data_IF_310246994156
#
_entry.id   IF_310246994156
#
_cell.length_a   1.000
_cell.length_b   1.000
_cell.length_c   1.000
_cell.angle_alpha   90.00
_cell.angle_beta   90.00
_cell.angle_gamma   90.00
#
_symmetry.space_group_name_H-M   'P 1'
#
loop_
_entity.id
_entity.type
_entity.pdbx_description
1 polymer ?
#
# COMPACT_ATOMS: atom_id res chain seq x y z
N UNK A 1 12.37 -20.09 -2.52
CA UNK A 1 12.18 -19.90 -3.84
C UNK A 1 11.56 -18.28 -3.83
N UNK A 2 10.12 -19.27 -3.73
CA UNK A 2 8.89 -18.20 -3.90
C UNK A 2 8.66 -16.73 -3.10
N UNK A 3 8.75 -17.17 -1.96
CA UNK A 3 8.54 -15.91 -1.07
C UNK A 3 9.71 -14.81 -1.45
N UNK A 4 11.24 -14.92 -1.69
CA UNK A 4 12.00 -14.25 -2.38
C UNK A 4 11.69 -13.13 -3.35
N UNK A 5 11.20 -14.38 -4.35
CA UNK A 5 10.83 -13.50 -5.75
C UNK A 5 9.69 -12.51 -5.55
N UNK A 6 8.38 -12.88 -4.82
CA UNK A 6 7.46 -12.11 -4.60
C UNK A 6 7.74 -10.73 -3.94
N UNK A 7 8.78 -10.87 -2.42
CA UNK A 7 9.18 -9.56 -2.28
C UNK A 7 10.26 -8.50 -3.31
N UNK A 8 10.94 -9.71 -3.64
CA UNK A 8 11.67 -8.73 -5.10
C UNK A 8 10.45 -7.67 -6.03
N UNK A 9 9.79 -8.68 -6.66
CA UNK A 9 8.22 -8.21 -7.33
C UNK A 9 7.56 -6.92 -6.54
N UNK A 10 7.03 -7.08 -5.45
CA UNK A 10 6.84 -6.10 -4.69
C UNK A 10 7.87 -4.91 -4.27
N UNK A 11 8.98 -5.15 -3.96
CA UNK A 11 10.44 -4.31 -3.50
C UNK A 11 10.05 -2.96 -5.04
N UNK A 12 10.39 -3.92 -6.06
CA UNK A 12 10.21 -3.03 -7.13
C UNK A 12 8.95 -2.11 -7.44
N UNK A 13 7.58 -3.03 -7.60
CA UNK A 13 6.46 -2.52 -7.59
C UNK A 13 6.68 -1.22 -7.01
N UNK A 14 6.65 -1.39 -5.81
CA UNK A 14 6.26 -0.60 -4.68
C UNK A 14 7.48 1.05 -4.67
N UNK A 15 9.25 0.32 -5.18
CA UNK A 15 9.90 1.88 -5.81
C UNK A 15 9.42 2.18 -6.53
N UNK A 16 8.76 1.91 -7.94
CA UNK A 16 8.04 2.62 -8.95
C UNK A 16 7.16 3.28 -8.48
N UNK A 17 5.94 2.80 -7.33
CA UNK A 17 5.00 3.78 -7.10
C UNK A 17 5.82 4.97 -5.97
N UNK A 18 6.51 4.80 -5.59
CA UNK A 18 7.40 5.84 -4.80
C UNK A 18 7.85 6.95 -5.88
N UNK A 19 8.75 6.24 -7.00
CA UNK A 19 9.42 7.50 -7.92
C UNK A 19 7.76 8.43 -8.61
N UNK A 20 7.00 7.58 -8.89
CA UNK A 20 5.96 8.13 -9.61
C UNK A 20 4.99 9.28 -8.91
N UNK A 21 4.48 8.77 -7.80
CA UNK A 21 4.53 9.94 -6.15
C UNK A 21 5.13 11.03 -6.09
N UNK A 22 6.44 11.25 -6.37
CA UNK A 22 7.57 12.43 -6.02
C UNK A 22 7.11 13.88 -6.55
N UNK A 23 6.09 13.73 -7.87
CA UNK A 23 5.38 14.69 -8.33
C UNK A 23 4.18 14.96 -8.10
N UNK A 24 3.40 14.26 -7.15
CA UNK A 24 2.15 14.87 -6.82
C UNK A 24 1.95 15.91 -5.40
N UNK A 25 0.92 16.17 -5.41
CA UNK A 25 0.75 17.33 -4.25
C UNK A 25 1.20 16.94 -3.21
N UNK A 26 0.65 15.77 -2.64
CA UNK A 26 0.68 14.98 -1.32
C UNK A 26 1.50 14.03 -1.49
N UNK A 27 3.07 14.21 -1.94
CA UNK A 27 4.33 13.47 -2.03
C UNK A 27 4.77 13.00 -0.55
N UNK A 28 4.40 13.78 0.29
CA UNK A 28 4.88 14.41 1.71
C UNK A 28 4.52 13.13 2.20
N UNK A 29 3.25 12.61 2.00
CA UNK A 29 2.84 11.15 3.08
C UNK A 29 2.68 9.95 2.05
N UNK A 30 2.66 9.85 0.28
CA UNK A 30 2.48 8.56 -0.34
C UNK A 30 3.80 8.13 -0.72
N UNK A 31 4.90 8.76 -0.59
CA UNK A 31 6.77 8.59 -1.33
C UNK A 31 6.56 7.73 0.33
N UNK A 32 6.78 8.00 1.65
CA UNK A 32 7.48 7.60 2.89
C UNK A 32 6.26 6.18 2.54
N UNK A 33 5.38 6.07 2.70
CA UNK A 33 4.44 5.38 2.83
C UNK A 33 4.96 3.93 1.96
N UNK A 34 5.29 4.09 0.16
CA UNK A 34 5.89 3.46 -0.44
C UNK A 34 7.29 3.15 -0.68
N UNK A 35 7.74 4.30 -0.07
CA UNK A 35 9.18 3.78 0.26
C UNK A 35 9.44 2.90 1.59
N UNK A 36 8.66 2.98 2.74
CA UNK A 36 8.92 2.03 4.02
C UNK A 36 8.42 0.47 3.25
N UNK A 37 7.46 0.60 2.67
CA UNK A 37 6.89 -0.65 2.46
C UNK A 37 8.05 -1.52 1.16
N UNK A 38 8.85 -0.95 0.53
CA UNK A 38 10.10 -0.90 -0.68
C UNK A 38 10.88 -1.05 0.36
N UNK A 39 11.65 -0.76 1.28
CA UNK A 39 12.96 -1.19 2.05
C UNK A 39 12.45 -2.14 3.04
N UNK A 40 10.55 -2.87 3.54
CA UNK A 40 10.58 -3.84 3.97
C UNK A 40 10.22 -5.18 3.39
N UNK A 41 10.27 -4.85 1.98
CA UNK A 41 9.83 -5.75 1.21
C UNK A 41 11.50 -6.21 0.82
N UNK A 42 12.31 -5.29 0.24
CA UNK A 42 14.02 -5.46 0.01
C UNK A 42 14.30 -6.32 0.75
N UNK A 43 14.89 -5.48 2.43
CA UNK A 43 15.07 -6.80 3.21
C UNK A 43 14.57 -7.96 3.14
N UNK A 44 13.19 -8.22 3.41
CA UNK A 44 12.76 -9.92 3.71
C UNK A 44 13.48 -10.11 2.68
N UNK A 45 13.97 -10.06 1.11
CA UNK A 45 14.43 -10.87 0.38
C UNK A 45 16.18 -11.12 0.72
N UNK A 46 16.32 -10.52 1.49
CA UNK A 46 17.83 -10.70 2.13
C UNK A 46 17.85 -11.31 3.82
N UNK A 47 16.36 -11.84 3.93
CA UNK A 47 16.19 -12.77 5.35
C UNK A 47 16.07 -11.73 6.27
N UNK A 48 16.34 -10.58 6.55
CA UNK A 48 16.45 -9.63 7.34
C UNK A 48 14.76 -8.80 7.93
N UNK A 49 14.02 -9.19 8.85
CA UNK A 49 12.80 -8.87 8.99
C UNK A 49 12.70 -7.75 10.42
N UNK A 50 12.09 -6.94 10.19
CA UNK A 50 11.55 -5.90 11.71
C UNK A 50 10.24 -6.18 11.62
N UNK A 51 9.37 -7.15 12.53
CA UNK A 51 8.23 -7.27 12.99
C UNK A 51 7.48 -6.34 13.41
N UNK A 52 8.23 -5.28 14.22
CA UNK A 52 7.51 -4.45 14.90
C UNK A 52 7.48 -3.29 13.77
N UNK A 53 8.28 -2.82 12.92
CA UNK A 53 7.71 -1.95 11.85
C UNK A 53 6.95 -2.53 10.83
N UNK A 54 6.95 -3.55 10.56
CA UNK A 54 5.45 -4.40 9.97
C UNK A 54 4.03 -3.92 10.14
N UNK A 55 4.07 -4.66 11.78
CA UNK A 55 2.81 -4.26 11.98
C UNK A 55 2.41 -2.59 12.70
N UNK A 56 3.26 -1.67 12.98
CA UNK A 56 3.22 -0.46 13.20
C UNK A 56 2.99 -0.26 11.85
N UNK A 57 3.37 -0.24 10.45
CA UNK A 57 2.98 0.18 9.55
C UNK A 57 1.53 -0.30 8.93
N UNK A 58 1.45 -1.58 9.10
CA UNK A 58 0.18 -2.13 8.63
C UNK A 58 -1.15 -1.26 9.89
N UNK A 59 -1.02 -1.59 11.03
CA UNK A 59 -1.90 -0.50 11.68
C UNK A 59 -2.72 0.72 11.41
N UNK A 60 -1.43 1.55 10.19
CA UNK A 60 -1.83 3.26 10.12
C UNK A 60 -2.29 2.54 8.54
N UNK A 61 -1.77 2.44 8.11
CA UNK A 61 -1.90 1.85 6.79
C UNK A 61 -3.54 1.68 7.05
N UNK A 62 -3.85 0.47 7.58
CA UNK A 62 -5.64 0.22 7.61
C UNK A 62 -6.36 1.42 8.39
N UNK A 63 -5.72 1.93 9.47
CA UNK A 63 -6.54 3.02 10.11
C UNK A 63 -6.60 3.86 8.69
N UNK A 64 -5.59 4.60 7.96
CA UNK A 64 -5.80 5.49 7.15
C UNK A 64 -6.89 5.33 5.41
N UNK A 65 -6.81 3.85 5.90
CA UNK A 65 -7.60 2.87 4.23
C UNK A 65 -9.11 3.14 5.03
N UNK A 66 -9.38 3.20 5.97
CA UNK A 66 -10.44 2.79 7.01
C UNK A 66 -11.26 4.53 6.83
N UNK A 67 -10.40 5.47 7.07
CA UNK A 67 -10.68 6.55 7.13
C UNK A 67 -11.23 7.28 5.64
N UNK A 68 -10.09 6.36 4.05
CA UNK A 68 -10.59 6.81 2.75
C UNK A 68 -11.67 6.31 3.01
N UNK A 69 -11.89 5.04 3.65
CA UNK A 69 -13.53 4.37 2.73
C UNK A 69 -14.84 5.44 3.21
N UNK A 70 -14.68 5.46 4.24
CA UNK A 70 -15.54 6.82 4.28
C UNK A 70 -15.48 8.31 3.91
N UNK A 71 -14.51 8.72 3.70
CA UNK A 71 -14.16 10.47 2.96
C UNK A 71 -15.63 10.25 2.01
N UNK A 72 -16.04 12.03 1.86
CA UNK A 72 -16.32 11.72 0.79
C UNK A 72 -15.77 11.59 -0.91
N UNK A 73 -16.69 11.08 -1.03
CA UNK A 73 -15.94 10.50 -2.95
C UNK A 73 -15.12 9.69 -2.78
N UNK A 74 -14.89 8.90 -1.50
CA UNK A 74 -14.15 7.53 -1.04
C UNK A 74 -14.72 6.38 -1.55
N UNK A 75 -14.25 5.32 -0.99
CA UNK A 75 -14.96 3.93 -2.02
C UNK A 75 -16.07 3.75 -1.62
N UNK A 76 -16.96 3.80 -0.68
CA UNK A 76 -17.86 3.18 -0.35
C UNK A 76 -19.09 4.71 -1.12
N UNK A 77 -18.58 6.15 -1.55
CA UNK A 77 -19.69 6.84 -2.60
C UNK A 77 -18.83 6.53 -3.67
N UNK A 78 -18.14 5.72 -4.26
CA UNK A 78 -17.61 5.10 -5.64
C UNK A 78 -18.48 3.53 -5.95
N UNK A 79 -18.83 2.82 -4.86
CA UNK A 79 -19.89 1.97 -5.01
C UNK A 79 -21.41 2.21 -5.01
N UNK A 80 -21.52 3.33 -4.08
CA UNK A 80 -22.64 3.25 -3.91
C UNK A 80 -23.67 4.46 -4.44
N UNK A 81 -22.86 5.69 -4.91
CA UNK A 81 -23.22 6.49 -5.96
C UNK A 81 -22.60 6.85 -6.97
N UNK A 82 -21.76 6.60 -7.02
CA UNK A 82 -21.41 6.13 -8.67
C UNK A 82 -21.13 5.16 -9.52
N UNK A 83 -21.42 3.83 -9.23
CA UNK A 83 -21.78 2.78 -9.73
C UNK A 83 -20.64 2.05 -10.16
N UNK A 84 -19.80 1.93 -9.58
CA UNK A 84 -18.21 1.46 -10.11
C UNK A 84 -17.66 1.83 -11.54
N UNK A 85 -17.89 2.63 -11.86
CA UNK A 85 -16.71 3.28 -12.99
C UNK A 85 -15.32 2.76 -12.93
N UNK A 86 -14.84 2.66 -13.55
CA UNK A 86 -13.97 2.17 -13.89
C UNK A 86 -12.76 3.06 -13.07
N UNK A 87 -11.95 2.49 -12.45
CA UNK A 87 -11.05 2.99 -11.64
C UNK A 87 -9.33 3.22 -12.35
N UNK A 88 -9.24 2.64 -13.20
CA UNK A 88 -8.23 2.70 -14.42
C UNK A 88 -8.14 4.30 -15.90
N UNK A 89 -9.19 4.79 -15.46
CA UNK A 89 -9.65 5.95 -16.08
C UNK A 89 -8.70 7.04 -15.55
N UNK A 90 -8.24 8.16 -16.52
CA UNK A 90 -7.63 8.75 -16.64
C UNK A 90 -8.34 10.07 -15.22
N UNK A 91 -7.38 10.25 -14.44
CA UNK A 91 -7.80 11.50 -13.31
C UNK A 91 -7.86 12.72 -14.23
N UNK A 92 -9.46 13.13 -13.30
CA UNK A 92 -10.12 14.10 -13.98
C UNK A 92 -10.53 14.86 -12.37
N UNK A 93 -10.20 16.61 -12.80
CA UNK A 93 -11.19 17.49 -11.56
C UNK A 93 -12.60 16.84 -11.37
N UNK A 94 -13.22 16.06 -12.19
CA UNK A 94 -14.36 16.04 -12.02
C UNK A 94 -14.36 14.46 -11.53
N UNK A 95 -13.00 13.43 -11.10
CA UNK A 95 -13.66 12.65 -11.05
C UNK A 95 -12.85 11.92 -9.45
N UNK A 96 -13.07 13.01 -8.37
CA UNK A 96 -12.02 12.73 -7.19
C UNK A 96 -12.13 11.31 -6.82
N UNK A 97 -13.27 10.63 -6.96
CA UNK A 97 -13.26 9.16 -6.27
C UNK A 97 -12.55 8.03 -7.25
N UNK A 98 -11.53 8.32 -8.39
CA UNK A 98 -10.60 7.55 -8.61
C UNK A 98 -9.42 7.51 -7.92
N UNK A 99 -8.84 9.10 -7.90
CA UNK A 99 -8.05 8.93 -7.02
C UNK A 99 -8.35 8.12 -6.01
N UNK A 100 -9.17 8.25 -5.03
CA UNK A 100 -9.52 8.18 -2.98
C UNK A 100 -9.69 6.68 -3.17
N UNK A 101 -10.31 5.72 -4.20
CA UNK A 101 -10.60 4.45 -4.85
C UNK A 101 -9.15 3.68 -4.74
N UNK A 102 -8.12 4.34 -5.90
CA UNK A 102 -7.05 3.64 -6.22
C UNK A 102 -5.91 4.20 -4.71
N UNK A 103 -5.68 4.41 -3.99
CA UNK A 103 -5.09 5.10 -3.04
C UNK A 103 -5.61 4.02 -1.73
N UNK A 104 -6.63 4.09 -1.39
CA UNK A 104 -7.53 2.95 -1.03
C UNK A 104 -7.02 1.27 -1.01
N UNK A 105 -6.77 1.21 -2.27
CA UNK A 105 -6.49 -0.21 -2.68
C UNK A 105 -4.88 -0.09 -2.56
N UNK A 106 -4.22 0.64 -2.90
CA UNK A 106 -2.98 1.01 -2.83
C UNK A 106 -2.35 0.36 -1.15
N UNK A 107 -3.26 1.30 -0.26
CA UNK A 107 -2.72 0.58 0.79
C UNK A 107 -3.27 -0.68 1.68
N UNK A 108 -4.19 -1.57 1.41
CA UNK A 108 -4.51 -2.86 0.70
C UNK A 108 -3.59 -3.74 0.69
N UNK A 109 -3.30 -2.90 -0.88
CA UNK A 109 -2.04 -4.07 -1.20
C UNK A 109 -0.75 -3.93 -0.56
N UNK A 110 -0.04 -2.85 0.23
CA UNK A 110 1.34 -2.73 1.21
C UNK A 110 0.74 -3.19 2.34
N UNK A 111 -0.52 -2.93 2.88
CA UNK A 111 -0.59 -3.90 4.40
C UNK A 111 -0.56 -5.51 4.38
N UNK A 112 -1.39 -5.90 2.78
CA UNK A 112 -0.91 -7.56 2.86
C UNK A 112 0.27 -8.23 2.68
N UNK A 113 1.34 -7.21 1.85
CA UNK A 113 2.69 -7.26 1.60
C UNK A 113 3.04 -7.65 3.07
N UNK A 114 3.03 -6.50 3.89
CA UNK A 114 4.12 -6.29 5.04
C UNK A 114 3.17 -7.76 6.15
N UNK A 115 1.55 -7.68 5.98
CA UNK A 115 1.58 -9.06 7.20
C UNK A 115 1.95 -10.07 6.12
N UNK A 116 2.57 -10.69 5.20
CA UNK A 116 2.88 -12.09 4.57
C UNK A 116 4.37 -11.78 5.66
N UNK A 117 4.64 -10.87 5.18
CA UNK A 117 6.58 -10.33 5.93
C UNK A 117 6.58 -10.52 7.28
N UNK A 118 5.48 -10.20 8.07
CA UNK A 118 4.98 -10.27 9.68
C UNK A 118 5.30 -11.79 10.14
N UNK A 119 4.37 -12.38 9.30
CA UNK A 119 3.94 -13.95 9.43
C UNK A 119 5.41 -14.44 9.32
N UNK A 120 5.66 -14.42 8.39
CA UNK A 120 6.86 -15.49 8.27
C UNK A 120 8.43 -14.49 9.51
N UNK A 121 8.30 -13.54 9.65
CA UNK A 121 9.28 -13.29 10.68
C UNK A 121 9.20 -13.76 11.98
N UNK A 122 7.79 -13.76 12.42
CA UNK A 122 7.38 -14.33 13.85
C UNK A 122 7.59 -16.10 13.54
N UNK A 123 6.98 -16.52 12.23
CA UNK A 123 7.63 -17.80 12.07
C UNK A 123 9.45 -18.39 12.58
N UNK A 124 10.21 -17.64 11.88
CA UNK A 124 11.51 -17.86 11.45
C UNK A 124 12.32 -17.28 13.49
N UNK A 125 11.63 -16.71 13.95
CA UNK A 125 12.04 -16.35 15.27
C UNK A 125 11.91 -17.31 16.99
N UNK A 126 10.82 -18.07 16.07
CA UNK A 126 10.55 -19.75 16.97
C UNK A 126 11.23 -20.44 17.04
N UNK A 127 12.17 -20.70 16.22
CA UNK A 127 12.94 -21.90 15.63
C UNK A 127 14.69 -21.25 15.92
#
# INVERSE_FOLDING_TARGET
>A
MLFLLLNIIFALAFLAFTYLNLNDYDAWLWVPVYLIATICCGLAAFKIYYPVVYIGSVIFYLTYSLLLFFWKDGVLDWIIKYKTPSITETMQATKPYIERTREFFGLLIISGALIMNYVVAVYQTKH
#
